data_IF_864872197094
#
_entry.id   IF_864872197094
#
_cell.length_a   1.000
_cell.length_b   1.000
_cell.length_c   1.000
_cell.angle_alpha   90.00
_cell.angle_beta   90.00
_cell.angle_gamma   90.00
#
_symmetry.space_group_name_H-M   'P 1'
#
loop_
_entity.id
_entity.type
_entity.pdbx_description
1 polymer ?
#
# COMPACT_ATOMS: atom_id res chain seq x y z
N UNK A 1 -4.24 -19.05 31.57
CA UNK A 1 -4.51 -19.15 30.19
C UNK A 1 -4.60 -20.16 29.75
N UNK A 2 -3.83 -21.36 29.06
CA UNK A 2 -4.54 -22.61 28.70
C UNK A 2 -5.21 -22.83 28.91
N UNK A 3 -5.08 -23.58 30.79
CA UNK A 3 -6.47 -24.68 30.60
C UNK A 3 -7.63 -24.13 30.82
N UNK A 4 -7.75 -22.53 30.83
CA UNK A 4 -9.07 -21.81 30.77
C UNK A 4 -9.69 -22.00 29.69
N UNK A 5 -8.87 -21.74 28.41
CA UNK A 5 -8.97 -21.68 26.88
C UNK A 5 -9.69 -23.07 26.69
N UNK A 6 -8.56 -24.01 27.19
CA UNK A 6 -8.70 -25.17 26.60
C UNK A 6 -10.25 -25.46 27.19
N UNK A 7 -10.80 -25.46 27.98
CA UNK A 7 -12.23 -25.44 28.85
C UNK A 7 -12.84 -24.64 27.71
N UNK A 8 -12.89 -23.28 28.05
CA UNK A 8 -13.74 -22.83 26.70
C UNK A 8 -13.92 -23.92 25.29
N UNK A 9 -12.97 -23.82 24.46
CA UNK A 9 -12.57 -24.40 23.29
C UNK A 9 -13.67 -26.03 23.34
N UNK A 10 -13.40 -26.53 24.62
CA UNK A 10 -13.99 -28.23 24.63
C UNK A 10 -15.47 -28.19 24.94
N UNK A 11 -15.93 -26.72 25.39
CA UNK A 11 -17.49 -26.51 25.58
C UNK A 11 -17.89 -26.37 24.16
N UNK A 12 -17.47 -25.78 23.54
CA UNK A 12 -17.75 -24.76 21.73
C UNK A 12 -17.53 -25.94 21.31
N UNK A 13 -16.68 -27.09 21.08
CA UNK A 13 -16.61 -27.95 20.40
C UNK A 13 -17.71 -29.39 20.56
N UNK A 14 -18.26 -29.38 21.69
CA UNK A 14 -19.14 -30.31 22.11
C UNK A 14 -17.99 -31.59 22.57
N UNK A 15 -17.32 -30.91 23.32
CA UNK A 15 -16.46 -32.26 23.60
C UNK A 15 -16.96 -33.45 24.75
N UNK A 16 -18.40 -33.31 25.13
CA UNK A 16 -18.68 -33.73 26.33
C UNK A 16 -19.50 -35.17 25.24
N UNK A 17 -19.70 -34.79 23.49
CA UNK A 17 -20.64 -35.95 23.12
C UNK A 17 -19.02 -36.85 22.51
N UNK A 18 -18.28 -36.61 22.60
CA UNK A 18 -16.73 -37.01 21.75
C UNK A 18 -16.04 -37.58 22.79
N UNK A 19 -15.70 -38.92 23.20
CA UNK A 19 -14.99 -39.39 24.68
C UNK A 19 -13.61 -38.96 24.08
N UNK A 20 -13.32 -39.09 23.04
CA UNK A 20 -11.51 -38.88 22.76
C UNK A 20 -11.28 -37.51 22.78
N UNK A 21 -12.33 -36.00 22.44
CA UNK A 21 -12.01 -35.30 23.02
C UNK A 21 -12.28 -34.56 24.23
N UNK A 22 -12.94 -35.53 24.90
CA UNK A 22 -13.27 -35.00 26.26
C UNK A 22 -11.82 -35.27 27.04
N UNK A 23 -11.21 -36.66 26.31
CA UNK A 23 -9.82 -37.13 27.39
C UNK A 23 -8.87 -36.24 27.11
N UNK A 24 -8.62 -35.60 25.51
CA UNK A 24 -7.76 -34.62 25.13
C UNK A 24 -7.45 -33.69 26.20
N UNK A 25 -8.80 -33.14 26.46
CA UNK A 25 -8.57 -31.50 27.23
C UNK A 25 -8.13 -32.13 28.63
N UNK A 26 -9.04 -33.33 29.24
CA UNK A 26 -8.65 -33.77 30.24
C UNK A 26 -7.05 -33.91 30.54
N UNK A 27 -6.32 -34.38 29.64
CA UNK A 27 -4.68 -34.39 29.49
C UNK A 27 -4.40 -33.51 29.82
N UNK A 28 -4.39 -32.40 28.84
CA UNK A 28 -4.36 -30.72 28.46
C UNK A 28 -3.94 -30.06 29.96
N UNK A 29 -5.14 -30.45 31.16
CA UNK A 29 -5.74 -29.71 32.27
C UNK A 29 -4.40 -30.71 33.28
N UNK A 30 -4.02 -31.98 32.96
CA UNK A 30 -3.25 -32.66 34.18
C UNK A 30 -1.71 -32.55 33.82
N UNK A 31 -0.86 -31.94 33.08
CA UNK A 31 -0.18 -31.57 32.37
C UNK A 31 0.00 -30.16 31.89
N UNK A 32 -0.28 -29.27 32.81
CA UNK A 32 -0.23 -27.95 32.37
C UNK A 32 1.02 -27.08 32.04
N UNK A 33 2.23 -27.74 32.64
CA UNK A 33 3.53 -27.17 32.29
C UNK A 33 4.02 -27.41 30.61
N UNK A 34 3.85 -28.50 29.97
CA UNK A 34 4.26 -28.91 28.78
C UNK A 34 3.02 -28.70 27.85
N UNK A 35 2.04 -28.31 27.93
CA UNK A 35 0.89 -27.88 27.21
C UNK A 35 1.23 -26.58 26.70
N UNK A 36 0.96 -25.47 28.05
CA UNK A 36 1.50 -24.22 27.91
C UNK A 36 3.26 -24.28 27.45
N UNK A 37 4.29 -24.60 27.64
CA UNK A 37 5.30 -24.55 26.64
C UNK A 37 5.31 -24.68 25.42
N UNK A 38 4.59 -26.00 25.05
CA UNK A 38 4.12 -26.27 23.54
C UNK A 38 3.17 -24.98 22.95
N UNK A 39 1.96 -24.44 23.49
CA UNK A 39 0.87 -23.21 23.20
C UNK A 39 2.04 -21.97 23.47
N UNK A 40 2.74 -21.89 24.59
CA UNK A 40 3.33 -20.13 24.24
C UNK A 40 4.61 -20.44 23.09
N UNK A 41 5.46 -21.77 22.28
CA UNK A 41 5.90 -21.32 21.28
C UNK A 41 5.12 -21.10 20.11
N UNK A 42 4.07 -22.05 19.92
CA UNK A 42 3.03 -21.73 18.75
C UNK A 42 2.20 -20.53 18.85
N UNK A 43 1.77 -19.52 19.75
CA UNK A 43 1.50 -18.45 20.13
C UNK A 43 2.93 -17.64 19.72
N UNK A 44 3.92 -17.47 19.85
CA UNK A 44 4.53 -16.16 19.53
C UNK A 44 4.93 -16.91 18.16
N UNK A 45 5.52 -18.14 17.76
CA UNK A 45 5.51 -17.90 15.94
C UNK A 45 4.36 -17.23 15.43
N UNK A 46 3.32 -17.97 15.50
CA UNK A 46 1.91 -17.18 14.76
C UNK A 46 1.48 -16.07 15.00
N UNK A 47 1.72 -15.65 16.67
CA UNK A 47 1.76 -14.06 17.07
C UNK A 47 2.66 -12.98 15.84
N UNK A 48 4.19 -13.70 15.68
CA UNK A 48 4.93 -12.93 14.84
C UNK A 48 4.48 -12.92 13.63
N UNK A 49 4.20 -14.03 12.90
CA UNK A 49 3.56 -13.98 11.73
C UNK A 49 2.37 -13.32 11.51
N UNK A 50 1.54 -13.18 12.11
CA UNK A 50 -0.07 -12.51 12.39
C UNK A 50 0.47 -10.91 12.29
N UNK A 51 1.90 -10.67 13.36
CA UNK A 51 2.23 -8.92 13.22
C UNK A 51 3.28 -8.41 12.06
N UNK A 52 3.75 -8.98 11.73
CA UNK A 52 4.43 -9.06 10.26
C UNK A 52 3.52 -8.77 9.13
N UNK A 53 2.33 -9.92 9.05
CA UNK A 53 1.72 -9.94 7.87
C UNK A 53 0.55 -7.86 7.69
N UNK A 54 -0.12 -8.23 9.44
CA UNK A 54 -0.73 -6.73 9.63
C UNK A 54 0.07 -5.99 9.55
N UNK A 55 1.50 -5.42 9.79
CA UNK A 55 2.96 -4.85 9.48
C UNK A 55 3.05 -4.30 8.06
N UNK A 56 2.76 -5.33 6.94
CA UNK A 56 3.31 -5.35 5.85
C UNK A 56 2.19 -4.78 4.81
N UNK A 57 0.63 -5.55 5.56
CA UNK A 57 -0.40 -4.49 4.96
C UNK A 57 -0.67 -3.28 5.18
N UNK A 58 -0.30 -2.42 6.23
CA UNK A 58 -0.53 -1.44 6.73
C UNK A 58 0.20 -0.40 5.98
N UNK A 59 1.81 -0.96 5.65
CA UNK A 59 2.44 -0.47 4.81
C UNK A 59 2.30 -0.32 3.51
N UNK A 60 1.86 -1.18 3.23
CA UNK A 60 1.32 -1.03 1.66
C UNK A 60 0.30 -0.18 1.59
N UNK A 61 -1.17 -0.10 2.56
CA UNK A 61 -2.12 0.60 2.40
C UNK A 61 -1.90 2.01 2.63
N UNK A 62 -0.99 2.32 3.59
CA UNK A 62 -0.43 4.06 3.91
C UNK A 62 0.40 4.52 2.47
N UNK A 63 1.21 3.32 2.06
CA UNK A 63 1.95 4.18 0.70
C UNK A 63 0.96 3.88 -0.48
N UNK A 64 0.33 3.33 -0.41
CA UNK A 64 -0.33 3.38 -1.73
C UNK A 64 -0.97 4.65 -1.56
N UNK A 65 -1.87 5.12 -0.01
CA UNK A 65 -2.22 6.63 0.06
C UNK A 65 -1.31 7.65 -0.50
N UNK A 66 -0.31 7.16 0.22
CA UNK A 66 0.51 8.43 -0.04
C UNK A 66 1.51 8.59 -1.02
N UNK A 67 1.10 7.61 -2.39
CA UNK A 67 1.43 7.67 -3.53
C UNK A 67 0.50 8.35 -4.51
N UNK A 68 -0.54 7.90 -4.10
CA UNK A 68 -2.05 8.24 -4.63
C UNK A 68 -2.38 9.88 -4.17
N UNK A 69 -2.14 10.39 -3.27
CA UNK A 69 -1.75 11.92 -2.81
C UNK A 69 -1.25 12.61 -3.43
N UNK A 70 0.54 12.05 -3.18
CA UNK A 70 1.51 12.56 -3.68
C UNK A 70 1.86 12.39 -4.90
N UNK A 71 1.41 11.68 -5.58
CA UNK A 71 1.87 10.73 -7.56
C UNK A 71 0.25 10.95 -7.78
N UNK A 72 -1.09 11.81 -8.09
CA UNK A 72 -1.90 11.20 -8.52
C UNK A 72 -2.11 10.99 -9.68
N UNK A 73 -0.96 11.00 -11.02
CA UNK A 73 -1.21 11.25 -12.12
C UNK A 73 -0.24 10.03 -12.68
N UNK A 74 -1.10 9.16 -13.17
CA UNK A 74 -0.21 7.79 -13.04
C UNK A 74 0.63 8.20 -14.27
N UNK A 75 0.30 8.41 -15.54
CA UNK A 75 1.07 9.24 -16.54
C UNK A 75 1.21 10.78 -16.93
N UNK A 76 2.22 11.25 -16.84
CA UNK A 76 2.44 12.51 -17.66
C UNK A 76 3.57 12.68 -18.65
N UNK A 77 2.30 13.23 -19.88
CA UNK A 77 3.65 13.49 -20.84
C UNK A 77 3.33 15.37 -20.83
N UNK A 78 5.05 15.37 -20.98
CA UNK A 78 5.48 17.52 -20.70
C UNK A 78 6.26 17.66 -21.58
N UNK A 79 6.25 18.80 -22.12
CA UNK A 79 7.40 19.54 -23.09
C UNK A 79 6.70 19.25 -24.48
N UNK A 80 6.00 19.70 -24.68
CA UNK A 80 4.67 19.92 -25.97
C UNK A 80 4.69 21.33 -26.14
N UNK A 81 5.05 21.55 -27.38
CA UNK A 81 4.87 23.08 -28.12
C UNK A 81 3.35 23.59 -28.29
N UNK A 82 3.33 24.69 -28.20
CA UNK A 82 1.89 25.54 -28.77
C UNK A 82 1.73 25.14 -30.48
N UNK A 83 2.40 24.51 -30.97
CA UNK A 83 2.24 23.95 -32.37
C UNK A 83 1.95 22.61 -32.61
N UNK A 84 2.30 21.67 -31.67
CA UNK A 84 1.90 20.58 -31.64
C UNK A 84 1.04 20.10 -31.87
N UNK A 85 0.13 19.08 -32.78
CA UNK A 85 -0.64 18.77 -32.76
C UNK A 85 -1.61 17.71 -31.87
N UNK A 86 -1.73 18.11 -30.80
CA UNK A 86 -2.06 17.78 -29.44
C UNK A 86 -3.30 16.80 -28.96
N UNK A 87 -4.26 16.53 -30.47
CA UNK A 87 -5.10 15.76 -30.57
C UNK A 87 -4.61 14.55 -31.35
N UNK A 88 -3.48 14.77 -32.15
CA UNK A 88 -3.09 13.15 -33.05
C UNK A 88 -2.04 13.08 -31.64
N UNK A 89 -1.64 13.58 -30.97
CA UNK A 89 -0.80 12.98 -29.87
C UNK A 89 -1.60 12.52 -28.98
N UNK A 90 -2.71 13.05 -28.19
CA UNK A 90 -3.75 12.85 -27.37
C UNK A 90 -4.13 11.13 -28.04
N UNK A 91 -4.47 10.76 -29.20
CA UNK A 91 -5.08 10.18 -30.01
C UNK A 91 -3.67 8.70 -29.53
N UNK A 92 -2.39 9.58 -29.92
CA UNK A 92 -1.13 8.13 -30.29
C UNK A 92 -1.36 7.78 -28.51
N UNK A 93 -1.59 8.32 -27.43
CA UNK A 93 -0.76 7.81 -26.23
C UNK A 93 -2.13 7.00 -25.56
N UNK A 94 -3.70 7.31 -26.22
CA UNK A 94 -4.98 7.02 -25.67
C UNK A 94 -5.11 5.40 -26.42
N UNK A 95 -4.01 5.12 -28.13
CA UNK A 95 -4.08 3.65 -28.17
C UNK A 95 -3.29 2.98 -27.46
N UNK A 96 -2.55 3.46 -26.99
CA UNK A 96 -1.30 2.49 -25.86
C UNK A 96 -2.17 1.55 -25.50
N UNK A 97 -2.09 0.35 -25.47
CA UNK A 97 -2.35 -0.22 -24.45
C UNK A 97 -2.04 -0.45 -22.97
N UNK A 98 -3.47 -0.85 -21.90
CA UNK A 98 -3.22 -0.43 -20.78
C UNK A 98 -3.74 1.49 -20.10
N UNK A 99 -3.37 1.81 -20.83
CA UNK A 99 -4.31 3.39 -20.70
C UNK A 99 -5.37 3.42 -21.20
N UNK A 100 -5.97 4.07 -20.23
CA UNK A 100 -7.63 3.78 -20.35
C UNK A 100 -8.25 5.31 -20.49
N UNK A 101 -7.82 6.37 -19.96
CA UNK A 101 -8.25 8.15 -20.41
C UNK A 101 -7.33 8.73 -20.56
N UNK A 102 -7.28 9.78 -21.49
CA UNK A 102 -6.08 10.50 -21.43
C UNK A 102 -7.03 12.11 -21.41
N UNK A 103 -6.42 13.19 -21.26
CA UNK A 103 -6.79 14.51 -20.67
C UNK A 103 -5.58 15.48 -21.13
N UNK A 104 -5.49 16.48 -22.01
CA UNK A 104 -4.66 17.26 -22.20
C UNK A 104 -5.22 18.92 -21.65
N UNK A 105 -4.08 18.85 -20.43
CA UNK A 105 -3.72 20.13 -19.56
C UNK A 105 -3.21 21.13 -20.02
N UNK A 106 -3.24 22.51 -20.15
CA UNK A 106 -3.06 23.95 -20.60
C UNK A 106 -1.55 23.71 -19.55
N UNK A 107 -0.56 24.02 -19.83
CA UNK A 107 0.77 24.31 -19.07
C UNK A 107 1.46 25.46 -19.73
N UNK A 108 1.79 26.56 -18.78
CA UNK A 108 2.30 27.93 -18.67
C UNK A 108 3.43 28.40 -18.23
N UNK A 109 4.44 28.73 -19.30
CA UNK A 109 5.39 29.32 -18.80
C UNK A 109 5.27 30.89 -17.95
N UNK A 110 5.68 31.08 -17.16
CA UNK A 110 5.08 32.36 -16.42
C UNK A 110 6.38 32.95 -15.74
N UNK A 111 6.60 33.91 -15.44
CA UNK A 111 7.12 34.83 -14.68
C UNK A 111 6.90 34.70 -12.74
N UNK A 112 7.71 34.42 -11.84
CA UNK A 112 7.09 34.19 -10.78
C UNK A 112 7.71 35.25 -10.19
N UNK A 113 7.15 36.37 -9.34
CA UNK A 113 7.60 37.24 -8.28
C UNK A 113 7.22 37.08 -6.91
N UNK A 114 7.51 36.51 -6.10
CA UNK A 114 7.50 36.15 -4.52
C UNK A 114 7.45 37.81 -4.30
N UNK A 115 6.37 37.79 -2.77
CA UNK A 115 6.63 38.98 -2.60
C UNK A 115 7.70 39.04 -1.84
N UNK A 116 8.24 38.14 -1.20
CA UNK A 116 9.35 37.90 -0.09
C UNK A 116 10.27 37.15 -1.03
N UNK A 117 11.56 37.75 -2.02
CA UNK A 117 12.65 37.41 -2.48
C UNK A 117 13.23 36.29 -1.52
N UNK A 118 13.80 36.08 -0.02
CA UNK A 118 14.71 36.10 0.72
C UNK A 118 13.89 34.28 0.51
N UNK A 119 12.87 33.62 0.51
CA UNK A 119 11.91 32.58 0.79
C UNK A 119 12.19 31.76 -0.53
N UNK A 120 12.56 32.48 -1.55
CA UNK A 120 12.33 31.75 -2.54
C UNK A 120 12.99 31.33 -3.56
N UNK A 121 13.75 30.03 -3.51
CA UNK A 121 14.69 29.43 -4.19
C UNK A 121 14.40 28.56 -5.88
N UNK A 122 14.30 29.51 -6.80
CA UNK A 122 14.09 28.58 -8.00
C UNK A 122 15.71 28.58 -9.02
N UNK A 123 15.63 27.50 -8.94
CA UNK A 123 16.80 26.66 -9.77
C UNK A 123 17.11 27.05 -11.12
N UNK A 124 15.62 27.39 -11.49
CA UNK A 124 16.08 27.15 -13.11
C UNK A 124 15.87 29.16 -13.61
N UNK A 125 15.55 29.46 -12.66
CA UNK A 125 15.17 31.14 -12.53
C UNK A 125 14.02 31.84 -13.02
N UNK A 126 14.31 33.07 -12.51
CA UNK A 126 12.20 33.67 -12.17
C UNK A 126 11.75 33.66 -13.20
N UNK A 127 12.06 33.57 -14.73
CA UNK A 127 11.52 33.79 -16.01
C UNK A 127 10.93 32.35 -16.72
N UNK A 128 11.13 31.19 -15.94
CA UNK A 128 10.32 29.49 -16.48
C UNK A 128 9.97 28.73 -15.68
N UNK A 129 8.60 29.66 -14.72
CA UNK A 129 7.74 28.93 -14.01
C UNK A 129 7.17 28.02 -14.19
N UNK A 130 6.76 27.01 -14.82
CA UNK A 130 5.84 26.23 -15.85
C UNK A 130 4.77 26.74 -14.28
N UNK A 131 3.57 26.36 -14.92
CA UNK A 131 2.45 26.46 -14.35
C UNK A 131 1.55 25.46 -14.77
N UNK A 132 0.31 24.42 -14.74
CA UNK A 132 -0.77 23.83 -15.23
C UNK A 132 -1.97 24.59 -14.80
N UNK A 133 -2.77 24.72 -16.08
CA UNK A 133 -3.92 25.15 -15.53
C UNK A 133 -5.03 24.15 -15.64
N UNK A 134 -6.08 24.03 -14.58
CA UNK A 134 -6.89 22.77 -14.42
C UNK A 134 -7.60 23.11 -13.54
N UNK A 135 -8.62 22.41 -14.25
CA UNK A 135 -10.42 21.90 -14.51
C UNK A 135 -10.51 21.51 -13.55
N UNK A 136 -10.65 21.42 -12.38
CA UNK A 136 -11.01 19.80 -11.60
C UNK A 136 -12.01 19.21 -12.56
N UNK A 137 -13.25 19.43 -12.58
CA UNK A 137 -14.30 18.75 -13.70
C UNK A 137 -13.43 17.51 -14.26
N UNK A 138 -12.78 18.38 -15.35
CA UNK A 138 -12.14 18.12 -16.77
C UNK A 138 -10.81 16.89 -16.17
N UNK A 139 -9.98 17.66 -15.12
CA UNK A 139 -9.21 16.32 -14.48
C UNK A 139 -9.54 15.34 -13.88
N UNK A 140 -10.86 14.85 -13.60
CA UNK A 140 -11.28 13.77 -12.42
C UNK A 140 -11.29 12.96 -13.23
N UNK A 141 -11.56 12.57 -14.38
CA UNK A 141 -11.28 11.02 -14.87
C UNK A 141 -9.84 10.51 -15.08
N UNK A 142 -8.73 11.37 -14.55
CA UNK A 142 -7.26 11.38 -14.99
C UNK A 142 -6.59 10.67 -13.97
N UNK A 143 -7.37 11.50 -12.50
CA UNK A 143 -6.33 11.52 -11.34
C UNK A 143 -6.95 10.65 -10.39
N UNK A 144 -6.30 9.94 -9.34
CA UNK A 144 -6.35 8.96 -8.99
C UNK A 144 -7.07 9.89 -7.11
N UNK A 145 -6.76 10.77 -7.05
CA UNK A 145 -7.03 11.66 -6.02
C UNK A 145 -7.31 12.89 -6.09
N UNK A 146 -8.35 13.51 -5.59
CA UNK A 146 -8.66 14.77 -5.54
C UNK A 146 -7.60 15.88 -4.97
N UNK A 147 -6.95 15.21 -3.67
CA UNK A 147 -6.11 15.51 -2.70
C UNK A 147 -5.17 16.22 -3.30
N UNK A 148 -4.89 17.43 -3.55
CA UNK A 148 -3.55 18.40 -3.34
C UNK A 148 -4.43 19.49 -4.37
N UNK A 149 -5.59 19.22 -4.77
CA UNK A 149 -6.89 20.30 -5.57
C UNK A 149 -7.63 21.28 -4.70
N UNK A 150 -7.42 20.87 -3.55
CA UNK A 150 -8.15 21.50 -2.18
C UNK A 150 -8.36 22.40 -2.45
N UNK A 151 -8.85 23.63 -2.55
CA UNK A 151 -8.83 24.92 -1.92
C UNK A 151 -8.16 25.71 -3.27
N UNK A 152 -8.63 25.20 -4.42
CA UNK A 152 -8.04 26.07 -5.83
C UNK A 152 -9.22 26.38 -6.20
N UNK A 153 -9.03 27.74 -6.30
CA UNK A 153 -10.02 29.36 -6.73
C UNK A 153 -9.10 30.07 -7.29
N UNK A 154 -9.39 30.88 -7.85
CA UNK A 154 -9.16 32.26 -8.98
C UNK A 154 -8.28 33.37 -7.86
N UNK A 155 -7.98 32.94 -6.69
CA UNK A 155 -7.21 33.93 -6.16
C UNK A 155 -5.86 32.87 -5.62
N UNK A 156 -5.63 31.73 -6.24
CA UNK A 156 -4.98 30.81 -5.06
C UNK A 156 -3.73 30.14 -6.51
N UNK A 157 -2.47 30.09 -5.80
CA UNK A 157 -1.52 29.24 -6.24
C UNK A 157 -1.47 27.99 -5.73
N UNK A 158 -1.30 26.56 -5.91
CA UNK A 158 -1.03 25.50 -5.04
C UNK A 158 0.32 25.38 -5.89
N UNK A 159 1.17 24.47 -5.26
CA UNK A 159 2.25 24.34 -5.52
C UNK A 159 3.06 23.19 -4.53
N UNK A 160 4.12 22.59 -4.77
CA UNK A 160 4.03 21.50 -4.19
C UNK A 160 5.34 22.27 -2.75
N UNK A 161 5.45 21.89 -1.79
CA UNK A 161 6.60 22.17 -0.94
C UNK A 161 8.09 21.93 -1.20
N UNK A 162 8.18 21.36 -2.29
CA UNK A 162 10.17 21.57 -2.99
C UNK A 162 9.97 22.97 -3.70
N UNK A 163 9.22 24.04 -4.25
CA UNK A 163 9.05 25.16 -4.41
C UNK A 163 9.51 26.17 -3.11
N UNK A 164 9.44 25.88 -2.10
CA UNK A 164 9.74 26.95 -1.03
C UNK A 164 9.34 27.62 -0.58
N UNK A 165 8.32 28.12 -1.27
CA UNK A 165 7.05 29.33 -0.98
C UNK A 165 6.16 29.10 0.39
N UNK A 166 5.81 29.80 1.13
CA UNK A 166 5.35 29.78 2.11
C UNK A 166 4.11 30.08 2.27
N UNK A 167 3.19 29.64 3.29
CA UNK A 167 1.80 28.86 2.64
C UNK A 167 0.81 30.23 3.63
N UNK A 168 0.41 30.79 2.66
CA UNK A 168 -0.97 32.25 2.88
C UNK A 168 0.43 33.27 2.44
N UNK A 169 1.08 32.81 1.66
CA UNK A 169 2.24 33.91 1.46
C UNK A 169 1.63 34.81 -0.20
N UNK A 170 2.02 36.08 -0.70
CA UNK A 170 1.11 36.36 -1.66
C UNK A 170 2.42 36.00 -3.10
N UNK A 171 2.44 35.72 -4.65
CA UNK A 171 3.21 36.02 -4.98
C UNK A 171 2.43 36.55 -6.62
N UNK A 172 2.86 36.82 -7.77
CA UNK A 172 2.57 37.38 -8.44
C UNK A 172 3.12 36.91 -9.64
N UNK A 173 2.26 36.11 -10.65
CA UNK A 173 2.76 35.45 -12.07
C UNK A 173 1.80 36.67 -12.58
N UNK A 174 3.19 36.71 -14.02
CA UNK A 174 3.32 37.49 -14.94
C UNK A 174 3.06 36.74 -16.12
N UNK A 175 2.13 36.85 -16.93
CA UNK A 175 2.51 36.55 -18.75
C UNK A 175 2.20 37.47 -19.07
N UNK A 176 2.10 36.93 -20.68
CA UNK A 176 2.55 38.17 -22.28
C UNK A 176 1.31 38.67 -21.84
N UNK A 177 0.06 38.71 -21.23
CA UNK A 177 -1.25 39.24 -21.61
C UNK A 177 -1.89 40.36 -19.95
N UNK A 178 -0.77 39.60 -19.05
CA UNK A 178 -1.24 40.76 -17.72
C UNK A 178 -0.34 40.03 -16.49
N UNK A 179 -1.06 40.26 -15.21
CA UNK A 179 -0.58 39.61 -14.24
C UNK A 179 -1.47 39.34 -13.00
N UNK A 180 -1.45 38.44 -12.30
CA UNK A 180 -2.44 38.23 -11.01
C UNK A 180 -1.55 37.89 -10.23
N UNK A 181 -2.22 38.56 -8.75
CA UNK A 181 -1.67 38.86 -7.52
C UNK A 181 -2.53 37.04 -6.89
N UNK A 182 -1.83 36.12 -6.26
CA UNK A 182 -2.23 34.88 -5.96
C UNK A 182 -1.98 34.42 -4.91
N UNK A 183 -2.47 34.13 -3.82
CA UNK A 183 -2.09 33.85 -2.32
C UNK A 183 -1.70 32.08 -2.57
N UNK A 184 -0.21 31.74 -2.25
CA UNK A 184 0.15 30.08 -2.16
C UNK A 184 -0.19 29.41 -1.13
N UNK A 185 -0.95 28.34 -1.58
CA UNK A 185 -0.95 27.43 -1.20
C UNK A 185 -0.45 26.39 -1.07
N UNK A 186 0.32 25.66 -0.23
CA UNK A 186 1.39 24.68 -0.28
C UNK A 186 0.56 23.18 -0.03
N UNK A 187 0.84 22.39 -1.43
CA UNK A 187 -0.10 21.19 -0.68
C UNK A 187 1.18 19.98 -0.84
N UNK A 188 1.42 19.17 -0.29
CA UNK A 188 2.05 17.71 -0.54
C UNK A 188 1.91 16.65 -1.72
N UNK A 189 0.68 17.44 -2.56
CA UNK A 189 0.34 16.55 -3.62
C UNK A 189 1.44 16.83 -5.05
N UNK A 190 1.34 15.98 -5.71
CA UNK A 190 1.85 16.10 -6.75
C UNK A 190 1.50 16.23 -8.32
N UNK A 191 0.99 17.29 -8.25
CA UNK A 191 0.50 18.12 -8.99
C UNK A 191 1.24 19.01 -10.04
N UNK A 192 1.99 19.22 -9.32
CA UNK A 192 3.00 20.64 -9.67
C UNK A 192 2.59 21.61 -9.26
N UNK A 193 2.65 23.34 -9.56
CA UNK A 193 2.45 24.52 -9.67
C UNK A 193 1.08 23.97 -10.77
N UNK A 194 -0.48 24.63 -9.79
CA UNK A 194 -1.66 24.98 -10.40
C UNK A 194 -2.39 25.92 -10.59
N UNK A 195 -3.28 26.38 -10.93
CA UNK A 195 -3.99 27.43 -11.14
C UNK A 195 -5.18 26.60 -11.79
N UNK A 196 -6.67 27.78 -12.20
CA UNK A 196 -7.44 27.55 -12.39
C UNK A 196 -7.42 28.21 -13.83
N UNK A 197 -8.26 27.82 -14.64
CA UNK A 197 -8.27 27.92 -16.17
C UNK A 197 -8.52 29.45 -16.12
N UNK A 198 -9.67 30.15 -15.43
CA UNK A 198 -9.87 31.74 -15.83
C UNK A 198 -8.32 32.31 -14.96
N UNK A 199 -7.77 32.13 -14.24
CA UNK A 199 -6.63 32.64 -13.63
C UNK A 199 -5.43 32.74 -14.97
N UNK A 200 -5.50 31.35 -15.93
CA UNK A 200 -4.75 31.38 -16.96
C UNK A 200 -5.28 32.34 -17.91
N UNK A 201 -6.45 32.16 -18.47
CA UNK A 201 -7.02 33.46 -19.54
C UNK A 201 -6.75 34.74 -19.06
N UNK A 202 -6.59 34.77 -17.56
CA UNK A 202 -5.98 36.34 -17.31
C UNK A 202 -4.68 36.66 -17.91
N UNK A 203 -3.67 35.67 -18.02
CA UNK A 203 -2.34 36.18 -18.03
C UNK A 203 -2.30 35.70 -19.08
N UNK A 204 -2.43 34.99 -19.98
CA UNK A 204 -2.10 34.73 -21.35
C UNK A 204 -3.29 35.07 -22.69
N UNK A 205 -4.12 35.07 -21.94
CA UNK A 205 -5.39 35.52 -22.99
C UNK A 205 -5.79 34.04 -23.62
N UNK A 206 -6.20 34.66 -25.05
CA UNK A 206 -6.58 33.65 -25.99
C UNK A 206 -4.64 32.67 -26.44
N UNK A 207 -4.08 33.27 -26.81
CA UNK A 207 -2.70 33.27 -26.85
C UNK A 207 -2.73 31.19 -26.55
N UNK A 208 -1.81 30.47 -28.01
CA UNK A 208 -1.44 29.38 -28.06
C UNK A 208 -0.59 28.90 -26.83
N UNK A 209 -1.28 27.39 -25.91
CA UNK A 209 -0.75 27.35 -24.56
C UNK A 209 0.27 25.91 -25.10
N UNK A 210 1.42 25.76 -24.56
CA UNK A 210 1.85 24.29 -24.63
C UNK A 210 0.84 23.16 -23.67
N UNK A 211 0.56 21.90 -23.99
CA UNK A 211 -0.07 20.96 -23.10
C UNK A 211 0.36 20.12 -22.79
N UNK A 212 0.25 19.66 -21.01
CA UNK A 212 0.42 18.27 -20.85
C UNK A 212 -0.42 17.41 -21.14
N UNK A 213 0.01 15.84 -21.55
CA UNK A 213 -1.26 14.74 -21.23
C UNK A 213 -1.28 14.23 -20.35
N UNK A 214 -2.12 14.31 -19.72
CA UNK A 214 -2.37 13.37 -18.20
C UNK A 214 -2.84 12.25 -18.65
N UNK A 215 -2.90 11.21 -18.02
CA UNK A 215 -3.31 9.58 -18.33
C UNK A 215 -3.58 8.74 -17.38
N UNK A 216 -4.74 8.18 -17.51
CA UNK A 216 -4.96 7.21 -16.50
C UNK A 216 -4.40 5.64 -16.62
N UNK A 217 -3.63 4.93 -16.46
CA UNK A 217 -3.76 3.27 -16.77
C UNK A 217 -4.85 2.66 -15.86
N UNK A 218 -5.13 1.49 -16.75
CA UNK A 218 -6.29 0.34 -16.17
C UNK A 218 -5.87 -0.07 -14.90
N UNK A 219 -6.39 -0.17 -14.03
CA UNK A 219 -6.58 -1.12 -12.88
C UNK A 219 -6.02 -0.10 -11.92
N UNK A 220 -4.64 -0.32 -10.77
CA UNK A 220 -4.84 0.17 -10.16
C UNK A 220 -3.60 1.26 -9.62
N UNK A 221 -2.92 1.07 -11.14
CA UNK A 221 -1.84 2.27 -11.43
C UNK A 221 -0.61 1.23 -11.04
N UNK A 222 -0.52 0.09 -10.64
CA UNK A 222 0.81 -0.25 -9.92
C UNK A 222 1.49 -0.65 -10.71
N UNK A 223 1.44 -0.94 -12.35
CA UNK A 223 1.97 -1.49 -13.47
C UNK A 223 2.43 -0.44 -14.17
N UNK A 224 3.82 -0.26 -14.57
CA UNK A 224 4.35 0.28 -14.85
C UNK A 224 4.48 0.17 -16.85
N UNK A 225 3.99 -0.90 -17.00
CA UNK A 225 4.19 -1.27 -18.32
C UNK A 225 3.96 -0.45 -19.82
N UNK A 226 2.43 0.04 -19.19
CA UNK A 226 1.48 1.31 -19.89
C UNK A 226 2.48 2.56 -19.89
N UNK A 227 3.20 2.83 -18.62
CA UNK A 227 4.00 4.40 -18.91
C UNK A 227 5.25 3.84 -19.97
N UNK A 228 5.86 2.62 -19.95
CA UNK A 228 6.93 2.11 -21.28
C UNK A 228 6.69 2.10 -22.01
N UNK A 229 5.57 1.62 -22.69
CA UNK A 229 5.09 1.71 -23.62
C UNK A 229 4.35 2.69 -24.26
N UNK A 230 4.29 4.17 -23.81
CA UNK A 230 3.66 5.27 -24.08
C UNK A 230 5.47 5.74 -24.35
N UNK A 231 6.23 6.08 -23.69
CA UNK A 231 7.67 6.19 -23.66
C UNK A 231 7.96 5.63 -24.76
N UNK A 232 8.00 4.52 -25.26
CA UNK A 232 8.32 3.98 -26.32
C UNK A 232 7.96 4.21 -27.47
N UNK A 233 6.23 4.67 -27.67
CA UNK A 233 5.15 5.20 -29.03
C UNK A 233 5.92 6.63 -28.59
N UNK A 234 6.23 7.68 -28.13
CA UNK A 234 6.99 8.59 -27.96
C UNK A 234 8.72 9.14 -28.38
N UNK A 235 9.05 8.07 -28.28
CA UNK A 235 10.68 7.74 -28.43
C UNK A 235 11.10 8.28 -29.80
N UNK A 236 11.79 9.86 -29.41
CA UNK A 236 12.23 10.65 -30.79
C UNK A 236 11.40 11.67 -30.96
N UNK A 237 10.44 12.07 -30.36
CA UNK A 237 9.32 12.95 -30.08
C UNK A 237 10.04 14.24 -29.39
N UNK A 238 11.10 14.20 -28.80
CA UNK A 238 11.37 14.78 -27.25
C UNK A 238 10.70 15.41 -26.18
N UNK A 239 9.47 14.80 -26.22
CA UNK A 239 8.22 14.81 -24.62
C UNK A 239 9.08 13.78 -23.40
N UNK A 240 8.89 14.70 -22.86
CA UNK A 240 9.15 13.47 -21.11
C UNK A 240 7.70 13.02 -20.76
N UNK A 241 8.46 11.61 -20.56
CA UNK A 241 7.12 11.27 -19.86
C UNK A 241 7.46 10.63 -18.30
N UNK A 242 6.75 11.08 -17.53
CA UNK A 242 7.13 11.02 -16.64
C UNK A 242 5.70 10.13 -15.34
N UNK A 243 5.72 10.09 -14.17
CA UNK A 243 4.51 9.55 -13.84
C UNK A 243 4.84 8.63 -12.27
N UNK A 244 3.82 8.49 -11.70
CA UNK A 244 3.73 7.85 -10.46
C UNK A 244 3.89 6.49 -10.80
N UNK A 245 3.37 5.46 -12.01
CA UNK A 245 3.34 4.48 -12.01
C UNK A 245 4.77 3.68 -12.29
N UNK A 246 5.82 4.54 -12.67
CA UNK A 246 7.20 3.86 -12.36
C UNK A 246 7.31 3.57 -10.97
N UNK A 247 7.26 4.65 -9.65
CA UNK A 247 7.42 4.55 -8.43
C UNK A 247 6.31 3.61 -7.72
N UNK A 248 4.61 3.35 -8.33
CA UNK A 248 4.49 2.60 -8.06
C UNK A 248 4.99 0.90 -7.79
N UNK A 249 4.97 0.70 -9.15
CA UNK A 249 6.28 -0.89 -9.51
C UNK A 249 6.89 -1.05 -8.99
N UNK A 250 8.12 0.02 -8.85
CA UNK A 250 8.69 -0.26 -7.97
C UNK A 250 8.74 -0.53 -6.26
N UNK A 251 7.85 0.11 -5.76
CA UNK A 251 7.71 0.02 -4.81
C UNK A 251 6.88 -1.18 -4.58
N UNK A 252 5.91 -2.18 -5.77
CA UNK A 252 5.04 -2.94 -5.18
C UNK A 252 5.96 -4.26 -5.31
N UNK A 253 6.89 -4.16 -5.98
CA UNK A 253 8.21 -5.00 -6.20
C UNK A 253 9.01 -4.98 -5.24
N UNK A 254 9.40 -3.91 -4.37
CA UNK A 254 10.40 -4.30 -3.17
C UNK A 254 9.59 -4.85 -2.20
N UNK A 255 7.86 -4.39 -1.64
CA UNK A 255 6.97 -5.33 -1.02
C UNK A 255 7.05 -6.45 -0.87
N UNK A 256 6.43 -6.77 -2.60
CA UNK A 256 6.78 -8.49 -2.86
C UNK A 256 8.11 -9.04 -2.05
N UNK A 257 9.31 -8.73 -2.58
CA UNK A 257 10.44 -9.34 -2.09
C UNK A 257 10.44 -9.44 -0.64
N UNK A 258 10.38 -8.12 0.10
CA UNK A 258 10.22 -8.34 1.15
C UNK A 258 9.35 -9.28 1.79
N UNK A 259 7.72 -9.37 1.90
CA UNK A 259 7.12 -10.23 2.08
C UNK A 259 7.37 -12.41 1.77
N UNK A 260 8.13 -12.24 0.33
CA UNK A 260 8.47 -13.59 0.46
C UNK A 260 9.42 -14.19 1.33
N UNK A 261 10.61 -13.28 1.66
CA UNK A 261 11.30 -13.68 2.56
C UNK A 261 11.28 -13.69 3.99
N UNK A 262 10.23 -12.65 4.59
CA UNK A 262 9.53 -12.82 5.57
C UNK A 262 8.76 -14.39 5.69
N UNK A 263 7.96 -14.57 4.79
CA UNK A 263 7.46 -15.55 4.47
C UNK A 263 8.16 -17.12 4.66
N UNK A 264 9.24 -17.32 3.60
CA UNK A 264 10.20 -17.92 4.21
C UNK A 264 11.03 -18.25 5.40
N UNK A 265 10.83 -17.05 6.09
CA UNK A 265 11.67 -17.25 7.79
C UNK A 265 10.48 -17.70 8.59
N UNK A 266 9.30 -17.17 8.37
CA UNK A 266 8.32 -17.67 9.17
C UNK A 266 7.62 -18.89 8.44
N UNK A 267 7.60 -19.47 7.42
CA UNK A 267 7.75 -21.14 7.37
C UNK A 267 9.03 -22.03 7.83
N UNK A 268 10.24 -21.49 8.18
CA UNK A 268 11.21 -21.99 8.58
C UNK A 268 10.96 -22.71 9.76
N UNK A 269 10.53 -21.34 10.52
CA UNK A 269 10.38 -21.36 11.92
C UNK A 269 9.30 -22.08 12.35
N UNK A 270 8.13 -22.14 11.50
CA UNK A 270 6.83 -23.02 11.65
C UNK A 270 7.71 -24.42 11.60
N UNK A 271 8.10 -24.75 10.56
CA UNK A 271 8.72 -26.32 10.44
C UNK A 271 9.68 -26.66 11.63
N UNK A 272 10.38 -25.81 12.30
CA UNK A 272 11.10 -26.09 13.46
C UNK A 272 10.15 -26.37 14.28
N UNK A 273 9.47 -25.28 14.77
CA UNK A 273 8.25 -25.26 15.98
C UNK A 273 7.76 -27.09 15.93
N UNK A 274 7.14 -26.90 14.26
CA UNK A 274 6.70 -28.43 14.03
C UNK A 274 7.50 -29.58 14.85
N UNK A 275 8.64 -29.61 13.98
CA UNK A 275 9.60 -30.36 14.60
C UNK A 275 9.77 -30.88 16.39
N UNK A 276 9.94 -29.88 17.10
CA UNK A 276 10.12 -29.53 17.88
C UNK A 276 8.86 -29.58 18.96
N UNK A 277 7.46 -29.65 18.57
CA UNK A 277 6.26 -30.30 18.88
C UNK A 277 6.16 -32.13 18.69
N UNK A 278 6.51 -32.38 18.12
CA UNK A 278 6.86 -33.82 17.20
C UNK A 278 7.49 -34.33 18.24
N UNK A 279 8.82 -34.12 18.46
CA UNK A 279 9.69 -34.66 19.25
C UNK A 279 9.25 -34.31 20.77
N UNK A 280 8.82 -33.49 21.47
CA UNK A 280 7.81 -33.46 22.77
C UNK A 280 6.86 -34.25 22.45
N UNK A 281 5.78 -35.27 21.29
CA UNK A 281 4.87 -35.80 21.40
C UNK A 281 5.68 -37.28 21.55
N UNK A 282 6.42 -37.39 21.22
CA UNK A 282 7.28 -38.78 21.33
C UNK A 282 8.51 -38.84 22.36
N UNK A 283 8.42 -38.16 23.28
CA UNK A 283 8.74 -38.46 24.45
C UNK A 283 7.90 -38.52 25.50
N UNK A 284 6.64 -38.00 25.25
CA UNK A 284 5.26 -38.16 26.01
C UNK A 284 4.69 -39.57 25.76
N UNK A 285 4.67 -40.11 24.44
CA UNK A 285 4.59 -41.47 24.30
C UNK A 285 5.18 -42.29 25.38
N UNK A 286 6.36 -42.49 25.11
CA UNK A 286 7.80 -43.47 25.60
C UNK A 286 7.18 -43.12 27.36
N UNK A 287 7.19 -41.82 27.96
CA UNK A 287 6.63 -41.97 29.21
C UNK A 287 5.38 -42.46 29.42
N UNK A 288 4.30 -42.13 29.01
CA UNK A 288 2.80 -42.76 29.20
C UNK A 288 2.97 -44.13 28.57
N UNK A 289 3.78 -45.07 28.16
CA UNK A 289 3.55 -46.55 27.36
C UNK A 289 2.61 -47.59 28.49
N UNK A 290 2.97 -47.14 30.30
CA UNK A 290 2.71 -48.17 31.18
C UNK A 290 0.24 -47.11 30.80
N UNK A 291 0.53 -45.91 30.49
CA UNK A 291 -0.68 -46.15 30.81
C UNK A 291 -1.45 -46.43 29.60
N UNK A 292 -0.93 -46.57 28.39
CA UNK A 292 -1.71 -46.68 27.08
C UNK A 292 -1.18 -48.36 27.19
N UNK A 293 -0.55 -49.00 27.72
CA UNK A 293 -0.52 -50.70 28.35
C UNK A 293 -2.30 -50.87 28.92
N UNK A 294 -2.48 -50.09 29.88
CA UNK A 294 -3.42 -50.23 30.75
C UNK A 294 -4.63 -49.81 29.81
N UNK A 295 -4.87 -48.78 28.91
CA UNK A 295 -6.08 -48.28 27.95
C UNK A 295 -6.31 -49.19 26.90
N UNK A 296 -5.18 -50.19 26.92
CA UNK A 296 -5.51 -50.93 25.41
C UNK A 296 -5.46 -52.75 25.97
N UNK A 297 -5.48 -52.57 27.22
CA UNK A 297 -6.02 -54.15 28.02
C UNK A 297 -7.58 -53.82 28.13
N UNK A 298 -7.36 -52.84 28.44
CA UNK A 298 -9.26 -52.10 28.66
C UNK A 298 -10.27 -52.30 27.23
N UNK A 299 -9.56 -52.68 26.46
CA UNK A 299 -9.97 -52.69 25.01
C UNK A 299 -9.99 -51.49 24.51
N UNK A 300 -9.10 -50.44 24.59
CA UNK A 300 -8.68 -49.17 23.70
C UNK A 300 -8.36 -49.51 21.74
N UNK A 301 -8.70 -49.37 21.53
CA UNK A 301 -8.22 -49.87 19.85
C UNK A 301 -6.88 -48.96 19.49
N UNK A 302 -5.84 -49.17 19.04
CA UNK A 302 -4.99 -48.37 18.05
C UNK A 302 -5.23 -47.08 17.34
N UNK A 303 -6.43 -47.35 17.10
CA UNK A 303 -6.94 -45.95 16.42
C UNK A 303 -7.01 -44.82 17.13
N UNK A 304 -8.04 -45.23 18.48
CA UNK A 304 -8.48 -44.47 18.89
C UNK A 304 -7.05 -43.56 20.48
N UNK A 305 -6.62 -44.59 20.28
CA UNK A 305 -5.08 -44.02 20.89
C UNK A 305 -4.05 -42.97 20.48
N UNK A 306 -4.25 -43.07 19.30
CA UNK A 306 -3.77 -42.50 17.92
C UNK A 306 -4.89 -41.25 17.72
N UNK A 307 -5.77 -41.18 17.81
CA UNK A 307 -6.96 -40.16 17.55
C UNK A 307 -6.97 -39.06 18.91
N UNK A 308 -6.86 -39.84 19.90
CA UNK A 308 -6.38 -38.46 21.38
C UNK A 308 -5.01 -38.05 21.31
N UNK A 309 -3.87 -38.49 21.03
CA UNK A 309 -2.71 -37.50 20.67
C UNK A 309 -2.64 -37.18 19.56
N UNK A 310 -3.45 -37.05 18.74
CA UNK A 310 -3.49 -36.18 17.31
C UNK A 310 -4.79 -35.68 17.89
N UNK A 311 -5.76 -35.37 19.03
CA UNK A 311 -6.52 -34.07 19.41
C UNK A 311 -6.22 -33.54 20.26
N UNK A 312 -5.12 -33.74 21.04
CA UNK A 312 -4.15 -33.24 21.94
C UNK A 312 -3.05 -32.53 21.36
N UNK A 313 -2.83 -32.51 19.81
CA UNK A 313 -1.87 -31.94 19.30
C UNK A 313 -2.77 -30.85 18.81
N UNK A 314 -3.96 -30.78 18.16
CA UNK A 314 -4.79 -29.84 17.53
C UNK A 314 -5.17 -28.96 18.23
N UNK A 315 -5.63 -29.72 19.51
CA UNK A 315 -6.25 -28.49 20.63
C UNK A 315 -5.12 -27.50 20.73
N UNK A 316 -3.88 -27.86 20.95
CA UNK A 316 -2.57 -27.39 21.61
C UNK A 316 -2.28 -26.24 20.51
N UNK A 317 -2.20 -26.63 18.96
CA UNK A 317 -1.65 -25.65 18.05
C UNK A 317 -3.16 -24.95 17.43
N UNK A 318 -4.13 -25.30 17.80
CA UNK A 318 -6.07 -24.09 17.71
C UNK A 318 -5.44 -22.92 18.94
N UNK A 319 -5.24 -23.46 20.06
CA UNK A 319 -5.34 -22.55 21.24
C UNK A 319 -4.16 -21.59 21.01
N UNK A 320 -2.44 -22.14 20.35
CA UNK A 320 -1.35 -21.36 19.79
C UNK A 320 -1.72 -20.29 19.34
N UNK A 321 -2.49 -20.76 18.15
CA UNK A 321 -2.46 -20.18 16.89
C UNK A 321 -3.84 -18.72 16.58
N UNK A 322 -4.61 -19.44 17.71
CA UNK A 322 -6.13 -18.48 17.25
C UNK A 322 -5.50 -16.87 18.64
N UNK A 323 -4.97 -17.40 19.53
CA UNK A 323 -4.30 -16.52 20.63
C UNK A 323 -3.36 -15.78 19.46
N UNK A 324 -2.19 -16.56 19.35
CA UNK A 324 -1.26 -15.59 18.24
C UNK A 324 -1.71 -14.76 17.56
N UNK A 325 -2.81 -15.30 16.61
CA UNK A 325 -3.02 -14.56 15.69
C UNK A 325 -4.25 -13.32 16.18
N UNK A 326 -4.96 -13.40 17.51
CA UNK A 326 -5.63 -12.18 17.71
C UNK A 326 -4.54 -11.38 18.33
N UNK A 327 -3.53 -11.69 19.26
CA UNK A 327 -2.47 -10.65 19.69
C UNK A 327 -1.76 -10.20 18.32
N UNK A 328 -1.09 -10.72 17.23
CA UNK A 328 -0.60 -10.39 16.27
C UNK A 328 -1.36 -9.32 15.78
N UNK A 329 -2.46 -9.62 15.69
CA UNK A 329 -3.38 -8.68 14.51
C UNK A 329 -3.93 -7.22 15.14
N UNK A 330 -3.81 -7.06 16.85
CA UNK A 330 -4.26 -6.41 17.45
C UNK A 330 -3.07 -5.17 17.89
N UNK A 331 -1.75 -5.56 17.77
CA UNK A 331 -0.50 -4.61 17.71
C UNK A 331 -0.50 -3.99 15.86
#
# INVERSE_FOLDING_TARGET
LVVGASRLIGRLAGAERHTVLHLATRNLERNPGRASATTAALLVSVGVAATMVTGLTSVAASTDSYLSSGAPIDIRVQGTTAQQDIDSLTAQVKAVDGVQTVVAVPELSLRLTPENKDAYSNTRGDDDFTVSAVDEAAVAPVIRSHHGLEGLNDDTLIVGGIYHLAEGSKVTLTGPAGSAELTVHVEEGGFGPVITPAVAHRLVGDAPTARALWARTSGDGSDAAPAARVREALRGTGLLVSGSADGRTAFSQQIQRVTVVIGAVLGLTLLITLSGLANTTDVSVLERTREIGVLRATGTGRAQVRGLFLAEAVLTALLGGLIGTALGAAI
#
